data_IF_693651141250
#
_entry.id   IF_693651141250
#
_cell.length_a   1.000
_cell.length_b   1.000
_cell.length_c   1.000
_cell.angle_alpha   90.00
_cell.angle_beta   90.00
_cell.angle_gamma   90.00
#
_symmetry.space_group_name_H-M   'P 1'
#
loop_
_entity.id
_entity.type
_entity.pdbx_description
1 polymer ?
#
# COMPACT_ATOMS: atom_id res chain seq x y z
N UNK A 1 5.51 -14.08 48.87
CA UNK A 1 5.63 -13.76 47.49
C UNK A 1 7.09 -13.60 46.78
N UNK A 2 7.54 -12.38 47.25
CA UNK A 2 9.18 -12.30 46.55
C UNK A 2 10.32 -13.24 46.76
N UNK A 3 10.02 -14.16 47.83
CA UNK A 3 10.90 -15.35 48.77
C UNK A 3 10.26 -16.37 47.14
N UNK A 4 9.07 -16.64 47.15
CA UNK A 4 8.57 -17.28 45.87
C UNK A 4 9.31 -17.25 44.54
N UNK A 5 9.33 -16.06 44.20
CA UNK A 5 9.76 -16.00 42.78
C UNK A 5 11.50 -16.19 42.54
N UNK A 6 11.77 -16.04 43.72
CA UNK A 6 13.66 -15.99 43.74
C UNK A 6 13.76 -17.43 44.50
N UNK A 7 12.80 -18.56 44.99
CA UNK A 7 12.87 -19.89 44.87
C UNK A 7 12.93 -20.37 43.32
N UNK A 8 11.84 -19.80 42.65
CA UNK A 8 11.23 -20.28 41.10
C UNK A 8 12.59 -19.53 40.04
N UNK A 9 13.29 -18.48 40.41
CA UNK A 9 13.96 -18.17 39.71
C UNK A 9 15.23 -19.10 39.78
N UNK A 10 15.85 -20.02 41.42
CA UNK A 10 16.90 -20.51 41.38
C UNK A 10 16.30 -22.12 41.45
N UNK A 11 14.99 -22.20 40.68
CA UNK A 11 14.75 -23.59 41.07
C UNK A 11 14.70 -24.60 41.82
N UNK A 12 14.91 -23.73 43.22
CA UNK A 12 15.26 -24.27 44.60
C UNK A 12 13.82 -25.17 45.11
N UNK A 13 13.45 -26.92 44.58
CA UNK A 13 12.41 -27.55 44.68
C UNK A 13 11.88 -27.55 46.43
N UNK A 14 12.86 -27.74 46.84
CA UNK A 14 13.00 -28.36 48.13
C UNK A 14 12.27 -27.12 49.74
N UNK A 15 12.57 -25.78 48.82
CA UNK A 15 12.65 -24.72 49.71
C UNK A 15 11.00 -24.00 48.91
N UNK A 16 10.89 -24.31 48.14
CA UNK A 16 9.20 -24.42 47.27
C UNK A 16 8.47 -25.48 48.00
N UNK A 17 8.41 -26.46 48.26
CA UNK A 17 7.78 -27.49 49.02
C UNK A 17 7.93 -26.71 50.55
N UNK A 18 8.41 -26.52 51.21
CA UNK A 18 8.36 -26.24 52.53
C UNK A 18 7.86 -24.76 52.85
N UNK A 19 7.90 -23.99 52.13
CA UNK A 19 7.24 -22.84 51.92
C UNK A 19 5.52 -22.68 51.67
N UNK A 20 5.00 -23.57 50.50
CA UNK A 20 3.78 -23.72 50.27
C UNK A 20 3.36 -24.88 51.41
N UNK A 21 3.75 -25.66 51.81
CA UNK A 21 3.22 -26.12 53.38
C UNK A 21 2.99 -25.07 54.89
N UNK A 22 3.79 -24.22 54.69
CA UNK A 22 3.99 -22.86 55.85
C UNK A 22 3.25 -21.84 55.32
N UNK A 23 3.23 -21.48 54.06
CA UNK A 23 2.47 -19.99 54.35
C UNK A 23 1.36 -20.05 53.11
N UNK A 24 0.37 -21.00 53.43
CA UNK A 24 -1.17 -21.39 53.25
C UNK A 24 -1.82 -19.43 53.14
N UNK A 25 -2.27 -19.00 52.78
CA UNK A 25 -3.24 -18.18 53.03
C UNK A 25 -2.30 -16.68 53.28
N UNK A 26 -1.36 -16.34 52.64
CA UNK A 26 -0.79 -14.41 53.05
C UNK A 26 -0.87 -14.09 51.34
N UNK A 27 -1.79 -13.13 51.16
CA UNK A 27 -1.76 -12.27 49.90
C UNK A 27 -0.78 -11.00 50.14
N UNK A 28 0.33 -10.70 49.44
CA UNK A 28 0.71 -9.63 49.02
C UNK A 28 1.53 -9.46 47.50
N UNK A 29 0.99 -9.00 46.30
CA UNK A 29 1.54 -9.43 45.17
C UNK A 29 2.15 -7.67 44.89
N UNK A 30 2.84 -7.56 44.47
CA UNK A 30 3.21 -6.44 44.00
C UNK A 30 4.04 -6.56 42.18
N UNK A 31 4.16 -7.48 41.78
CA UNK A 31 5.01 -7.77 40.17
C UNK A 31 3.40 -8.26 39.25
N UNK A 32 2.50 -8.15 39.56
CA UNK A 32 1.56 -8.92 38.49
C UNK A 32 1.05 -10.69 37.83
N UNK A 33 2.20 -11.48 38.29
CA UNK A 33 1.77 -12.48 38.18
C UNK A 33 1.46 -13.69 39.33
N UNK A 34 1.20 -14.61 38.98
CA UNK A 34 0.65 -15.58 40.28
C UNK A 34 2.12 -16.45 40.07
N UNK A 35 2.04 -17.79 41.30
CA UNK A 35 3.18 -18.41 40.64
C UNK A 35 3.58 -19.47 40.09
N UNK A 36 2.30 -19.89 39.72
CA UNK A 36 2.61 -20.91 38.32
C UNK A 36 2.46 -20.70 37.24
N UNK A 37 1.92 -18.91 36.65
CA UNK A 37 2.47 -18.13 35.87
C UNK A 37 3.62 -17.84 35.50
N UNK A 38 4.18 -17.61 36.67
CA UNK A 38 5.79 -17.02 36.14
C UNK A 38 6.53 -18.17 36.90
N UNK A 39 6.16 -19.56 37.11
CA UNK A 39 6.88 -20.40 37.22
C UNK A 39 6.98 -21.07 35.39
N UNK A 40 5.39 -20.92 34.97
CA UNK A 40 5.76 -21.28 33.27
C UNK A 40 6.11 -20.36 32.47
N UNK A 41 6.28 -18.84 32.65
CA UNK A 41 7.39 -18.13 31.87
C UNK A 41 8.35 -18.55 31.81
N UNK A 42 8.77 -18.87 33.33
CA UNK A 42 10.41 -18.87 33.64
C UNK A 42 10.92 -20.57 32.99
N UNK A 43 9.97 -21.67 32.51
CA UNK A 43 10.68 -23.06 31.60
C UNK A 43 10.48 -23.92 33.10
N UNK A 44 10.20 -23.90 34.58
CA UNK A 44 10.43 -24.45 35.27
C UNK A 44 9.46 -25.70 35.26
N UNK A 45 9.58 -26.96 34.73
CA UNK A 45 8.71 -27.86 34.44
C UNK A 45 8.37 -28.87 35.94
N UNK A 46 9.46 -28.94 36.61
CA UNK A 46 9.25 -29.71 37.84
C UNK A 46 8.63 -29.07 38.83
N UNK A 47 8.62 -27.43 38.98
CA UNK A 47 8.00 -26.69 39.59
C UNK A 47 6.73 -26.51 39.11
N UNK A 48 6.23 -26.17 37.71
CA UNK A 48 4.61 -26.23 37.69
C UNK A 48 4.30 -27.38 38.02
N UNK A 49 4.68 -28.41 37.51
CA UNK A 49 4.10 -29.59 38.35
C UNK A 49 3.67 -30.07 39.48
N UNK A 50 4.72 -29.43 40.68
CA UNK A 50 4.34 -29.10 41.99
C UNK A 50 2.90 -28.22 42.29
N UNK A 51 3.35 -27.16 41.58
CA UNK A 51 2.32 -26.34 41.34
C UNK A 51 0.90 -26.85 41.45
N UNK A 52 0.48 -27.23 40.28
CA UNK A 52 -0.28 -28.13 39.73
C UNK A 52 -0.78 -28.71 40.61
N UNK A 53 -0.36 -29.90 41.26
CA UNK A 53 -0.41 -30.83 42.01
C UNK A 53 -1.29 -30.29 43.40
N UNK A 54 -0.21 -29.12 43.66
CA UNK A 54 -1.45 -28.42 44.87
C UNK A 54 -2.35 -27.58 44.60
N UNK A 55 -2.34 -27.41 43.54
CA UNK A 55 -4.06 -26.22 43.38
C UNK A 55 -5.08 -27.47 43.27
N UNK A 56 -5.23 -28.73 42.47
CA UNK A 56 -5.48 -29.93 42.78
C UNK A 56 -6.03 -30.45 43.66
N UNK A 57 -5.64 -30.54 44.98
CA UNK A 57 -5.14 -31.28 45.95
C UNK A 57 -6.73 -29.66 46.99
N UNK A 58 -6.15 -28.54 46.14
CA UNK A 58 -7.20 -27.45 46.88
C UNK A 58 -8.47 -27.32 46.61
N UNK A 59 -9.06 -27.53 45.09
CA UNK A 59 -9.42 -28.10 44.72
C UNK A 59 -11.28 -28.88 45.62
N UNK A 60 -10.13 -30.04 45.69
CA UNK A 60 -10.86 -31.49 46.30
C UNK A 60 -11.18 -30.67 47.75
N UNK A 61 -10.55 -29.90 48.61
CA UNK A 61 -10.84 -29.58 49.64
C UNK A 61 -12.14 -28.54 49.35
N UNK A 62 -12.19 -27.41 48.62
CA UNK A 62 -12.70 -26.25 48.96
C UNK A 62 -14.62 -26.52 48.19
N UNK A 63 -13.97 -28.11 47.45
CA UNK A 63 -15.91 -28.63 47.57
C UNK A 63 -16.52 -29.14 48.38
N UNK A 64 -15.70 -29.70 49.25
CA UNK A 64 -15.92 -29.71 50.81
C UNK A 64 -16.13 -28.27 51.83
N UNK A 65 -15.87 -27.50 51.50
CA UNK A 65 -15.57 -26.37 52.57
C UNK A 65 -16.69 -24.98 51.87
N UNK A 66 -17.16 -24.96 51.19
CA UNK A 66 -18.18 -23.98 50.11
C UNK A 66 -19.32 -23.10 51.10
N UNK A 67 -19.07 -22.94 52.28
CA UNK A 67 -19.69 -22.22 53.26
C UNK A 67 -19.19 -20.91 53.53
N UNK A 68 -17.82 -20.83 53.49
CA UNK A 68 -17.02 -19.62 53.78
C UNK A 68 -16.14 -19.34 53.10
N UNK A 69 -15.81 -18.20 52.38
CA UNK A 69 -15.40 -17.35 51.92
C UNK A 69 -15.02 -16.49 50.44
N UNK A 70 -16.18 -15.84 49.95
CA UNK A 70 -16.39 -15.13 49.24
C UNK A 70 -15.74 -13.90 49.05
N UNK A 71 -14.24 -13.93 49.79
CA UNK A 71 -14.01 -12.00 49.79
C UNK A 71 -12.03 -11.84 49.68
N UNK A 72 -11.76 -13.19 50.12
CA UNK A 72 -9.86 -13.38 49.73
C UNK A 72 -9.38 -14.15 48.91
N UNK A 73 -8.08 -13.78 48.17
CA UNK A 73 -7.05 -14.91 47.92
C UNK A 73 -6.48 -15.05 46.66
N UNK A 74 -5.55 -13.82 46.22
CA UNK A 74 -5.11 -14.35 44.52
C UNK A 74 -4.29 -15.94 44.50
N UNK A 75 -4.46 -16.51 45.00
CA UNK A 75 -4.05 -18.10 44.93
C UNK A 75 -4.97 -18.63 43.93
N UNK A 76 -3.49 -18.98 42.77
CA UNK A 76 -4.28 -20.05 41.51
C UNK A 76 -5.57 -20.83 42.15
N UNK A 77 -6.76 -20.94 41.93
CA UNK A 77 -7.33 -21.41 42.46
C UNK A 77 -8.04 -22.22 41.12
N UNK A 78 -7.56 -21.99 40.44
CA UNK A 78 -8.09 -22.89 39.08
C UNK A 78 -6.80 -22.80 38.09
N UNK A 79 -6.34 -23.66 37.16
CA UNK A 79 -5.52 -24.14 36.12
C UNK A 79 -5.91 -22.43 35.01
N UNK A 80 -6.69 -22.34 34.76
CA UNK A 80 -7.18 -20.89 33.94
C UNK A 80 -6.85 -19.66 34.55
N UNK A 81 -6.58 -19.58 35.80
CA UNK A 81 -6.57 -18.29 36.52
C UNK A 81 -5.56 -17.41 35.67
N UNK A 82 -6.40 -16.18 35.49
CA UNK A 82 -5.74 -14.92 35.01
C UNK A 82 -4.37 -14.08 36.52
N UNK A 83 -3.10 -14.04 35.27
CA UNK A 83 -2.54 -13.17 36.25
C UNK A 83 -2.71 -11.59 36.15
N UNK A 84 -2.53 -10.94 37.05
CA UNK A 84 -2.79 -9.76 37.02
C UNK A 84 -2.24 -8.74 35.44
N UNK A 85 -1.84 -9.09 34.62
CA UNK A 85 -1.86 -8.82 32.95
C UNK A 85 -2.81 -9.44 32.95
N UNK A 86 -3.64 -10.17 33.08
CA UNK A 86 -4.89 -11.04 32.13
C UNK A 86 -4.22 -12.49 31.35
N UNK A 87 -3.32 -13.11 32.14
CA UNK A 87 -2.53 -14.21 31.40
C UNK A 87 -2.97 -15.37 32.34
N UNK A 88 -3.45 -16.36 31.51
CA UNK A 88 -3.37 -17.99 31.93
C UNK A 88 -2.14 -18.16 31.93
N UNK A 89 -1.78 -19.42 32.94
CA UNK A 89 -0.58 -20.39 32.88
C UNK A 89 -0.44 -20.88 31.51
N UNK A 90 -1.31 -21.46 30.84
CA UNK A 90 -0.82 -21.56 29.44
C UNK A 90 -0.76 -20.65 28.28
N UNK A 91 -1.08 -19.64 28.64
CA UNK A 91 -1.06 -18.59 27.58
C UNK A 91 0.72 -17.85 27.86
N UNK A 92 0.77 -17.91 29.12
CA UNK A 92 2.75 -17.57 29.68
C UNK A 92 3.60 -18.75 28.82
N UNK A 93 3.37 -19.78 28.92
CA UNK A 93 4.12 -20.84 28.69
C UNK A 93 4.19 -21.01 26.88
N UNK A 94 2.76 -20.63 26.48
CA UNK A 94 3.17 -20.45 25.18
C UNK A 94 3.71 -19.37 24.22
N UNK A 95 3.63 -18.07 24.77
CA UNK A 95 4.34 -17.06 24.85
C UNK A 95 6.17 -17.24 25.16
N UNK A 96 6.80 -17.66 26.17
CA UNK A 96 7.84 -18.29 26.37
C UNK A 96 8.26 -18.96 25.39
N UNK A 97 7.85 -20.38 24.80
CA UNK A 97 7.96 -21.05 24.24
C UNK A 97 8.05 -22.54 24.51
N UNK A 98 7.43 -22.59 25.99
CA UNK A 98 7.58 -24.05 26.56
C UNK A 98 6.72 -25.06 26.27
N UNK A 99 7.04 -25.73 25.16
CA UNK A 99 6.13 -27.03 24.81
C UNK A 99 6.10 -27.91 25.91
N UNK A 100 7.09 -28.16 26.53
CA UNK A 100 6.76 -29.33 27.05
C UNK A 100 5.65 -28.89 28.45
N UNK A 101 5.84 -27.45 28.70
CA UNK A 101 4.96 -27.00 30.35
C UNK A 101 3.43 -26.80 29.39
N UNK A 102 3.35 -26.92 28.21
CA UNK A 102 2.11 -26.15 27.42
C UNK A 102 1.06 -27.78 27.83
N UNK A 103 1.94 -28.97 27.14
CA UNK A 103 1.91 -30.59 27.26
C UNK A 103 1.24 -30.75 28.84
N UNK A 104 1.94 -30.51 29.68
CA UNK A 104 1.61 -30.88 31.25
C UNK A 104 0.37 -30.09 31.39
N UNK A 105 0.18 -28.53 31.02
CA UNK A 105 -1.08 -28.07 31.53
C UNK A 105 -2.50 -28.51 30.61
N UNK A 106 -2.40 -29.20 29.58
CA UNK A 106 -3.27 -29.22 28.80
C UNK A 106 -3.73 -31.14 29.34
N UNK A 107 -2.36 -31.85 30.06
CA UNK A 107 -3.05 -33.26 30.13
C UNK A 107 -3.63 -32.76 31.27
N UNK A 108 -3.34 -31.68 32.45
CA UNK A 108 -3.82 -31.76 33.42
C UNK A 108 -5.17 -31.37 33.74
N UNK A 109 -5.80 -30.55 32.25
CA UNK A 109 -6.78 -30.10 32.26
C UNK A 109 -7.17 -28.73 32.08
N UNK A 110 -6.24 -27.87 31.48
CA UNK A 110 -6.15 -26.44 30.99
C UNK A 110 -6.82 -26.14 30.01
N UNK A 111 -7.98 -25.17 29.98
CA UNK A 111 -8.98 -25.28 28.62
C UNK A 111 -7.91 -24.35 27.54
N UNK A 112 -7.77 -24.73 26.72
CA UNK A 112 -7.09 -24.68 25.48
C UNK A 112 -7.36 -23.30 24.34
N UNK A 113 -8.36 -23.28 24.77
CA UNK A 113 -8.80 -22.05 24.20
C UNK A 113 -9.00 -20.72 25.40
N UNK A 114 -8.51 -21.03 26.64
CA UNK A 114 -9.34 -19.67 27.67
C UNK A 114 -8.34 -18.80 27.35
N UNK A 115 -8.92 -17.16 26.77
CA UNK A 115 -8.25 -16.62 26.36
C UNK A 115 -7.98 -15.14 27.70
N UNK A 116 -7.27 -14.49 26.98
CA UNK A 116 -6.78 -13.50 28.22
C UNK A 116 -7.95 -12.39 28.50
N UNK A 117 -8.08 -11.97 29.46
CA UNK A 117 -8.96 -11.81 29.94
C UNK A 117 -9.09 -9.84 29.21
N UNK A 118 -8.01 -9.21 28.88
CA UNK A 118 -7.94 -8.02 28.42
C UNK A 118 -8.25 -7.90 26.79
N UNK A 119 -7.92 -8.70 26.23
CA UNK A 119 -7.54 -8.46 24.55
C UNK A 119 -8.21 -9.84 24.10
N UNK A 120 -8.90 -10.72 25.06
CA UNK A 120 -9.34 -11.75 24.12
C UNK A 120 -8.20 -12.82 23.06
N UNK A 121 -7.17 -12.91 23.37
CA UNK A 121 -6.10 -13.88 22.92
C UNK A 121 -6.09 -15.00 23.51
N UNK A 122 -6.08 -15.95 22.65
CA UNK A 122 -5.91 -17.54 22.89
C UNK A 122 -4.61 -17.79 22.74
N UNK A 123 -4.51 -18.81 23.46
CA UNK A 123 -2.33 -19.25 23.62
C UNK A 123 -2.16 -19.36 22.57
N UNK A 124 -3.28 -19.89 21.69
CA UNK A 124 -2.23 -20.24 20.03
C UNK A 124 -2.00 -18.55 19.31
N UNK A 125 -2.91 -17.55 19.58
CA UNK A 125 -2.28 -16.44 19.28
C UNK A 125 -1.28 -15.90 19.91
N UNK A 126 -0.87 -16.12 20.93
CA UNK A 126 0.08 -15.59 21.67
C UNK A 126 1.41 -16.59 21.21
N UNK A 127 1.20 -17.77 20.80
CA UNK A 127 2.28 -18.69 20.39
C UNK A 127 3.05 -17.79 19.22
N UNK A 128 1.75 -17.47 17.94
CA UNK A 128 1.94 -17.09 17.08
C UNK A 128 2.83 -15.76 16.68
N UNK A 129 2.11 -14.90 17.60
CA UNK A 129 2.24 -13.86 17.71
C UNK A 129 4.34 -13.77 18.01
N UNK A 130 4.32 -14.44 19.03
CA UNK A 130 6.09 -14.54 19.07
C UNK A 130 6.68 -15.95 18.80
N UNK A 131 6.17 -16.33 17.65
CA UNK A 131 6.67 -17.38 16.77
C UNK A 131 7.76 -18.13 17.11
N UNK A 132 6.84 -18.92 17.81
CA UNK A 132 7.39 -20.49 18.69
C UNK A 132 6.22 -21.64 17.54
N UNK A 133 6.63 -22.04 16.98
CA UNK A 133 6.59 -23.04 16.26
C UNK A 133 6.00 -24.05 16.44
N UNK A 134 6.56 -24.71 17.70
CA UNK A 134 6.81 -25.95 17.99
C UNK A 134 5.52 -25.66 18.95
N UNK A 135 5.36 -24.71 19.92
CA UNK A 135 3.89 -24.31 20.35
C UNK A 135 3.01 -24.68 19.79
N UNK A 136 3.18 -23.64 18.23
CA UNK A 136 1.62 -23.66 17.39
C UNK A 136 1.26 -25.09 17.20
N UNK A 137 2.16 -25.89 16.73
CA UNK A 137 2.22 -27.50 16.14
C UNK A 137 1.14 -28.26 17.10
N UNK A 138 2.08 -28.00 18.43
CA UNK A 138 1.50 -28.88 19.52
C UNK A 138 0.14 -28.29 19.53
N UNK A 139 -0.32 -27.01 19.97
CA UNK A 139 -1.70 -26.27 20.36
C UNK A 139 -2.81 -27.01 19.19
N UNK A 140 -2.44 -26.83 17.90
CA UNK A 140 -3.00 -27.41 16.81
C UNK A 140 -3.59 -28.75 17.12
N UNK A 141 -2.31 -29.32 16.94
CA UNK A 141 -2.24 -30.94 17.24
C UNK A 141 -3.37 -31.50 18.43
N UNK A 142 -3.66 -30.81 19.71
CA UNK A 142 -4.45 -30.71 20.63
C UNK A 142 -5.87 -30.55 20.09
N UNK A 143 -6.38 -29.63 18.95
CA UNK A 143 -7.60 -29.05 19.43
C UNK A 143 -8.05 -27.93 19.31
N UNK A 144 -7.15 -27.03 19.50
CA UNK A 144 -6.71 -25.65 19.38
C UNK A 144 -7.74 -24.89 18.41
N UNK A 145 -8.82 -23.75 18.74
CA UNK A 145 -9.64 -23.46 17.81
C UNK A 145 -8.88 -22.20 17.09
N UNK A 146 -8.73 -22.62 15.98
CA UNK A 146 -7.81 -21.74 14.79
C UNK A 146 -9.00 -20.60 14.36
N UNK A 147 -10.21 -20.54 14.76
CA UNK A 147 -11.14 -19.52 14.12
C UNK A 147 -11.35 -18.26 15.22
N UNK A 148 -11.02 -18.73 16.62
CA UNK A 148 -11.38 -17.62 17.76
C UNK A 148 -10.56 -16.60 17.23
N UNK A 149 -11.10 -15.46 17.38
CA UNK A 149 -10.39 -13.99 17.03
C UNK A 149 -10.69 -13.30 18.59
N UNK A 150 -9.13 -12.61 18.39
CA UNK A 150 -9.47 -11.17 19.86
C UNK A 150 -10.49 -10.10 19.23
N UNK A 151 -10.40 -9.59 20.80
CA UNK A 151 -11.42 -8.05 20.87
C UNK A 151 -11.52 -7.12 20.18
N UNK A 152 -10.09 -7.17 19.00
CA UNK A 152 -11.01 -6.04 17.46
C UNK A 152 -11.31 -7.17 16.25
N UNK A 153 -11.08 -8.61 16.24
CA UNK A 153 -11.86 -9.36 15.20
C UNK A 153 -10.47 -9.27 14.55
N UNK A 154 -9.60 -9.48 15.32
CA UNK A 154 -8.05 -10.40 14.74
C UNK A 154 -8.38 -11.98 14.94
N UNK A 155 -8.04 -12.48 13.56
CA UNK A 155 -7.55 -14.28 14.05
C UNK A 155 -6.33 -14.35 13.98
N UNK A 156 -5.88 -15.87 14.56
CA UNK A 156 -4.43 -16.17 14.38
C UNK A 156 -4.06 -16.30 13.34
N UNK A 157 -4.85 -16.54 11.59
CA UNK A 157 -4.30 -16.19 10.34
C UNK A 157 -3.70 -14.94 10.28
N UNK A 158 -4.48 -14.11 10.97
CA UNK A 158 -4.22 -12.52 10.72
C UNK A 158 -2.66 -12.36 11.06
N UNK A 159 -3.09 -12.69 12.33
CA UNK A 159 -1.65 -12.48 13.36
C UNK A 159 -0.24 -13.18 12.48
N UNK A 160 -0.47 -14.42 11.92
CA UNK A 160 0.77 -15.41 11.14
C UNK A 160 1.31 -14.45 10.14
N UNK A 161 0.01 -13.85 9.05
CA UNK A 161 0.19 -12.83 7.87
C UNK A 161 1.11 -11.89 8.08
N UNK A 162 0.53 -11.08 9.44
CA UNK A 162 1.47 -10.14 9.98
C UNK A 162 2.61 -10.09 10.26
N UNK A 163 3.32 -11.57 11.07
CA UNK A 163 4.84 -11.76 11.15
C UNK A 163 4.95 -12.33 10.06
N UNK A 164 4.65 -11.85 8.95
CA UNK A 164 4.76 -12.92 7.88
C UNK A 164 5.54 -14.69 8.04
N UNK A 165 4.81 -15.23 8.49
CA UNK A 165 5.90 -16.28 9.01
C UNK A 165 4.55 -17.17 7.87
N UNK A 166 5.30 -17.91 6.88
CA UNK A 166 4.78 -18.40 5.70
C UNK A 166 4.06 -20.06 6.09
N UNK A 167 4.93 -20.67 7.01
CA UNK A 167 5.10 -22.01 7.90
C UNK A 167 3.74 -21.73 9.13
N UNK A 168 3.72 -21.21 9.58
CA UNK A 168 2.37 -20.85 10.11
C UNK A 168 1.24 -20.64 9.31
N UNK A 169 1.31 -19.93 8.46
CA UNK A 169 0.22 -19.77 8.07
C UNK A 169 -0.52 -20.82 7.21
N UNK A 170 0.48 -22.01 6.56
CA UNK A 170 0.38 -23.27 6.04
C UNK A 170 -0.61 -24.11 7.24
N UNK A 171 0.39 -24.18 8.28
CA UNK A 171 -0.53 -24.87 9.26
C UNK A 171 -2.08 -24.79 9.83
N UNK A 172 -2.03 -23.03 9.74
CA UNK A 172 -3.52 -23.08 10.05
C UNK A 172 -4.21 -23.30 8.84
N UNK A 173 -3.94 -22.94 7.63
CA UNK A 173 -4.71 -23.54 6.15
C UNK A 173 -5.16 -24.84 6.11
N UNK A 174 -3.99 -25.51 7.16
CA UNK A 174 -4.50 -27.57 7.12
C UNK A 174 -5.01 -27.94 8.41
N UNK A 175 -5.22 -26.92 9.40
CA UNK A 175 -5.96 -26.71 10.48
C UNK A 175 -7.59 -26.45 10.29
N UNK A 176 -7.88 -26.21 9.11
CA UNK A 176 -9.06 -25.49 8.11
C UNK A 176 -9.62 -24.83 8.65
N UNK A 177 -8.97 -23.44 8.70
CA UNK A 177 -9.23 -21.92 9.05
C UNK A 177 -9.92 -21.18 7.55
N UNK A 178 -10.92 -20.94 8.22
CA UNK A 178 -11.33 -19.83 6.96
C UNK A 178 -10.69 -18.66 6.38
N UNK A 179 -10.20 -19.06 5.45
CA UNK A 179 -9.57 -18.10 5.21
C UNK A 179 -9.89 -16.85 4.37
N UNK A 180 -10.90 -16.73 4.70
CA UNK A 180 -11.58 -15.95 4.40
C UNK A 180 -12.19 -14.77 5.84
N UNK A 181 -11.75 -15.09 6.91
CA UNK A 181 -12.46 -14.67 8.24
C UNK A 181 -11.60 -13.68 8.68
N UNK A 182 -11.77 -12.49 8.41
CA UNK A 182 -11.88 -11.32 9.10
C UNK A 182 -12.89 -10.12 8.77
N UNK A 183 -12.71 -9.05 9.37
CA UNK A 183 -13.60 -7.80 9.41
C UNK A 183 -13.00 -6.99 7.84
N UNK A 184 -13.54 -5.94 7.15
CA UNK A 184 -13.26 -5.28 6.00
C UNK A 184 -11.88 -5.05 5.97
N UNK A 185 -11.36 -4.54 7.05
CA UNK A 185 -10.18 -4.13 7.47
C UNK A 185 -8.68 -4.75 7.69
N UNK A 186 -9.29 -6.53 7.74
CA UNK A 186 -8.41 -7.72 8.26
C UNK A 186 -8.68 -8.73 7.50
N UNK A 187 -9.29 -8.54 6.61
CA UNK A 187 -9.43 -9.79 5.89
C UNK A 187 -7.90 -10.37 4.94
N UNK A 188 -7.45 -11.87 5.23
CA UNK A 188 -6.24 -12.07 4.85
C UNK A 188 -5.52 -11.87 4.07
N UNK A 189 -6.15 -12.23 2.64
CA UNK A 189 -5.66 -11.78 1.42
C UNK A 189 -5.47 -10.27 0.91
N UNK A 190 -6.54 -9.34 1.66
CA UNK A 190 -5.55 -7.79 1.53
C UNK A 190 -4.32 -7.40 2.50
N UNK A 191 -4.25 -8.28 3.71
CA UNK A 191 -3.39 -7.72 4.19
C UNK A 191 -1.93 -8.30 3.81
N UNK A 192 -1.83 -9.76 2.90
CA UNK A 192 -0.53 -10.03 2.48
C UNK A 192 -0.42 -9.68 1.21
N UNK A 193 -1.65 -9.11 0.47
CA UNK A 193 -1.48 -8.18 -0.49
C UNK A 193 -0.61 -6.45 -0.47
N UNK A 194 -0.97 -6.63 0.70
CA UNK A 194 -0.21 -4.81 1.52
C UNK A 194 1.10 -5.48 1.99
N UNK A 195 1.16 -6.24 2.68
CA UNK A 195 2.51 -6.61 2.91
C UNK A 195 3.94 -7.25 2.08
N UNK A 196 3.34 -7.24 0.90
CA UNK A 196 4.17 -7.92 -0.47
C UNK A 196 4.46 -9.72 -0.31
N UNK A 197 3.65 -10.38 0.59
CA UNK A 197 3.91 -11.79 1.26
C UNK A 197 3.46 -12.45 -0.34
N UNK A 198 3.81 -12.59 -1.03
CA UNK A 198 4.04 -13.61 -2.76
C UNK A 198 3.50 -14.60 -2.23
N UNK A 199 4.17 -15.65 -1.34
CA UNK A 199 4.02 -16.84 -1.40
C UNK A 199 2.70 -17.14 -0.22
N UNK A 200 2.41 -16.33 0.40
CA UNK A 200 1.27 -16.25 1.82
C UNK A 200 -0.11 -16.12 0.83
N UNK A 201 0.13 -15.16 -0.59
CA UNK A 201 -1.24 -14.68 -1.38
C UNK A 201 -1.40 -15.67 -2.10
N UNK A 202 -0.70 -17.26 -2.42
CA UNK A 202 -0.49 -17.83 -3.26
C UNK A 202 -1.28 -19.38 -2.40
N UNK A 203 -0.39 -19.70 -0.97
CA UNK A 203 -1.26 -20.44 -0.19
C UNK A 203 -2.61 -19.84 0.31
N UNK A 204 -3.12 -18.82 0.35
CA UNK A 204 -4.70 -18.44 0.69
C UNK A 204 -5.51 -18.67 -0.34
N UNK A 205 -4.69 -18.14 -2.09
CA UNK A 205 -5.79 -18.07 -3.09
C UNK A 205 -5.66 -20.10 -3.55
N UNK A 206 -4.89 -20.91 -3.42
CA UNK A 206 -5.47 -22.06 -3.55
C UNK A 206 -6.32 -22.62 -2.26
N UNK A 207 -5.92 -22.13 -0.89
CA UNK A 207 -7.33 -22.57 0.08
C UNK A 207 -8.37 -22.20 -0.47
N UNK A 208 -8.78 -21.20 -1.28
CA UNK A 208 -10.20 -20.97 -2.27
C UNK A 208 -10.40 -18.77 -1.28
N UNK A 209 -9.38 -18.26 -1.02
CA UNK A 209 -9.82 -17.10 -0.62
C UNK A 209 -10.31 -16.15 -2.03
N UNK A 210 -11.75 -15.29 -1.35
CA UNK A 210 -11.89 -14.32 -1.88
C UNK A 210 -11.31 -13.14 -2.49
N UNK A 211 -10.59 -13.27 -3.62
CA UNK A 211 -9.71 -12.34 -4.27
C UNK A 211 -9.54 -11.01 -3.98
N UNK A 212 -11.22 -10.82 -4.30
CA UNK A 212 -11.86 -9.44 -4.19
C UNK A 212 -12.47 -8.80 -3.06
N UNK A 213 -11.67 -9.21 -1.65
CA UNK A 213 -12.23 -8.81 -0.44
C UNK A 213 -11.95 -7.94 -0.37
N UNK A 214 -12.64 -6.93 -0.66
CA UNK A 214 -12.20 -5.14 -0.79
C UNK A 214 -12.22 -4.71 1.27
N UNK A 215 -11.82 -3.55 1.91
CA UNK A 215 -11.94 -3.32 2.62
C UNK A 215 -13.15 -2.35 2.91
N UNK A 216 -13.25 -1.37 3.79
CA UNK A 216 -14.37 -0.77 4.18
C UNK A 216 -14.12 0.45 3.01
N UNK A 217 -13.14 0.89 1.92
CA UNK A 217 -13.65 1.81 1.54
C UNK A 217 -13.24 1.59 0.02
N UNK A 218 -13.64 -0.09 -0.01
CA UNK A 218 -13.53 -0.43 -0.95
C UNK A 218 -12.32 -0.84 -2.10
N UNK A 219 -11.26 -0.53 -1.56
CA UNK A 219 -9.98 -0.62 -1.83
C UNK A 219 -10.34 -2.58 -2.35
N UNK A 220 -9.38 -3.13 -3.25
CA UNK A 220 -9.50 -4.55 -3.26
C UNK A 220 -8.05 -5.14 -3.11
N UNK A 221 -7.17 -6.34 -2.68
CA UNK A 221 -6.34 -6.72 -3.04
C UNK A 221 -4.97 -6.78 -3.64
N UNK A 222 -5.69 -6.70 -5.36
CA UNK A 222 -4.57 -6.29 -6.24
C UNK A 222 -4.64 -4.33 -6.45
N UNK A 223 -5.67 -3.64 -6.00
CA UNK A 223 -5.75 -2.22 -6.00
C UNK A 223 -4.45 -2.05 -5.22
N UNK A 224 -4.21 -2.71 -3.65
CA UNK A 224 -3.82 -2.50 -2.77
C UNK A 224 -2.00 -2.52 -2.65
N UNK A 225 -1.99 -3.50 -3.75
CA UNK A 225 -0.89 -4.08 -4.19
C UNK A 225 -0.18 -3.15 -5.10
N UNK A 226 -1.23 -3.00 -5.83
CA UNK A 226 -0.79 -1.54 -7.08
C UNK A 226 -0.18 -0.48 -6.35
N UNK A 227 -0.65 0.11 -5.17
CA UNK A 227 -1.02 0.66 -4.62
C UNK A 227 0.78 0.64 -3.39
N UNK A 228 1.39 -0.56 -3.03
CA UNK A 228 2.58 -0.48 -2.58
C UNK A 228 3.39 -1.20 -3.95
N UNK A 229 3.57 -1.13 -4.76
CA UNK A 229 4.24 -1.67 -6.06
C UNK A 229 4.76 -2.76 -5.40
N UNK A 230 3.85 -4.10 -5.65
CA UNK A 230 4.02 -5.47 -5.17
C UNK A 230 3.47 -6.04 -6.53
N UNK A 231 4.96 -6.26 -7.38
CA UNK A 231 4.12 -6.31 -8.84
C UNK A 231 3.91 -7.76 -9.08
N UNK A 232 4.85 -9.19 -8.41
CA UNK A 232 4.34 -10.03 -8.53
C UNK A 232 3.00 -11.03 -8.34
N UNK A 233 2.77 -9.87 -6.49
CA UNK A 233 1.32 -10.00 -6.24
C UNK A 233 0.22 -9.77 -7.46
N UNK A 234 0.25 -8.50 -7.96
CA UNK A 234 -0.55 -7.79 -8.99
C UNK A 234 -0.76 -9.27 -10.21
N UNK A 235 0.25 -9.51 -10.52
CA UNK A 235 0.28 -10.53 -11.69
C UNK A 235 0.12 -12.08 -11.27
N UNK A 236 0.10 -12.32 -9.96
CA UNK A 236 -0.43 -13.52 -9.30
C UNK A 236 -1.95 -13.79 -9.52
N UNK A 237 -2.85 -12.60 -9.00
CA UNK A 237 -3.87 -12.07 -8.60
C UNK A 237 -4.56 -12.12 -10.21
N UNK A 238 -4.14 -11.90 -10.95
CA UNK A 238 -4.75 -11.33 -12.45
C UNK A 238 -4.97 -12.49 -13.01
N UNK A 239 -3.67 -13.59 -12.86
CA UNK A 239 -3.17 -15.16 -13.54
C UNK A 239 -4.29 -16.00 -13.06
N UNK A 240 -5.10 -15.67 -11.67
CA UNK A 240 -5.95 -16.69 -10.66
C UNK A 240 -7.06 -15.92 -11.10
N UNK A 241 -7.61 -14.73 -11.67
CA UNK A 241 -9.02 -14.51 -12.04
C UNK A 241 -9.58 -13.60 -10.98
N UNK A 242 -8.66 -12.64 -10.54
CA UNK A 242 -9.55 -11.54 -9.50
C UNK A 242 -9.67 -10.35 -10.71
N UNK A 243 -11.20 -9.56 -10.00
CA UNK A 243 -11.93 -8.79 -11.13
C UNK A 243 -11.12 -7.51 -11.16
N UNK A 244 -9.88 -7.24 -11.98
CA UNK A 244 -9.01 -6.04 -12.01
C UNK A 244 -9.62 -4.74 -11.83
N UNK A 245 -11.18 -4.75 -12.79
CA UNK A 245 -12.15 -3.33 -13.00
C UNK A 245 -13.05 -2.96 -11.57
N UNK A 246 -12.61 -3.65 -10.27
CA UNK A 246 -13.46 -3.04 -9.23
C UNK A 246 -12.40 -2.41 -8.73
N UNK A 247 -13.58 -1.52 -8.43
CA UNK A 247 -13.09 0.36 -7.69
C UNK A 247 -13.27 0.24 -6.19
N UNK A 248 -12.74 1.46 -5.50
CA UNK A 248 -13.00 1.74 -4.69
C UNK A 248 -14.61 2.87 -4.45
N UNK A 249 -14.50 3.33 -3.10
CA UNK A 249 -15.88 3.97 -3.14
C UNK A 249 -15.38 5.57 -3.82
N UNK A 250 -14.46 5.56 -4.24
CA UNK A 250 -14.74 6.86 -5.43
C UNK A 250 -14.30 6.58 -6.60
N UNK A 251 -14.60 5.10 -7.05
CA UNK A 251 -14.11 4.77 -8.19
C UNK A 251 -13.21 4.93 -8.90
N UNK A 252 -12.11 4.43 -7.65
CA UNK A 252 -10.34 4.34 -8.38
C UNK A 252 -10.38 2.65 -8.69
N UNK A 253 -9.66 3.01 -9.30
CA UNK A 253 -9.69 0.97 -10.02
C UNK A 253 -8.07 0.72 -10.12
N UNK A 254 -7.37 -0.16 -9.85
CA UNK A 254 -6.10 -0.28 -9.96
C UNK A 254 -5.22 0.31 -10.45
N UNK A 255 -5.61 0.33 -12.02
CA UNK A 255 -5.43 1.17 -13.38
C UNK A 255 -5.18 2.37 -12.98
N UNK A 256 -6.00 3.10 -12.19
CA UNK A 256 -5.79 4.39 -12.01
C UNK A 256 -4.84 4.96 -11.16
N UNK A 257 -4.72 3.95 -9.93
CA UNK A 257 -3.24 4.05 -9.57
C UNK A 257 -2.22 4.07 -9.62
N UNK A 258 -1.81 2.62 -11.00
CA UNK A 258 -0.88 2.43 -11.58
C UNK A 258 -0.76 3.47 -12.49
N UNK A 259 -1.23 3.90 -13.08
CA UNK A 259 -1.26 5.59 -14.24
C UNK A 259 -1.06 6.43 -13.05
N UNK A 260 -1.31 7.10 -12.24
CA UNK A 260 -1.19 8.18 -11.64
C UNK A 260 0.39 7.52 -10.49
N UNK A 261 1.02 6.61 -10.42
CA UNK A 261 2.75 6.21 -9.80
C UNK A 261 2.77 6.46 -10.90
N UNK A 262 2.79 6.24 -12.39
CA UNK A 262 3.84 5.76 -13.21
C UNK A 262 4.27 4.46 -13.14
N UNK A 263 3.54 3.32 -12.60
CA UNK A 263 4.19 1.59 -12.57
C UNK A 263 3.52 1.66 -14.08
N UNK A 264 4.73 1.17 -15.04
CA UNK A 264 4.72 0.92 -16.50
C UNK A 264 4.41 -0.53 -15.97
N UNK A 265 4.84 -1.69 -15.28
CA UNK A 265 5.11 -2.90 -15.19
C UNK A 265 3.37 -3.15 -14.66
N UNK A 266 2.93 -2.39 -13.84
CA UNK A 266 1.20 -2.66 -12.99
C UNK A 266 0.21 -2.50 -14.18
N UNK A 267 0.75 -0.85 -15.12
CA UNK A 267 -0.34 -0.45 -16.04
C UNK A 267 -0.29 -1.84 -17.22
N UNK A 268 0.56 -2.24 -17.75
CA UNK A 268 0.74 -3.89 -18.35
C UNK A 268 0.29 -4.34 -18.63
N UNK A 269 0.62 -4.87 -16.85
CA UNK A 269 -0.30 -6.27 -16.41
C UNK A 269 -1.47 -6.08 -16.39
N UNK A 270 -2.12 -5.06 -15.60
CA UNK A 270 -3.17 -5.09 -15.37
C UNK A 270 -4.15 -4.69 -16.87
N UNK A 271 -3.59 -3.75 -17.88
CA UNK A 271 -4.36 -4.16 -19.29
C UNK A 271 -4.26 -5.40 -19.89
N UNK A 272 -2.92 -6.12 -19.91
CA UNK A 272 -3.35 -7.49 -20.33
C UNK A 272 -4.51 -8.57 -19.45
N UNK A 273 -4.39 -7.95 -18.01
CA UNK A 273 -5.42 -8.18 -17.32
C UNK A 273 -7.08 -7.95 -17.52
N UNK A 274 -7.58 -7.35 -18.68
CA UNK A 274 -8.45 -6.19 -19.34
C UNK A 274 -9.30 -5.69 -18.20
N UNK A 275 -8.15 -4.85 -18.11
CA UNK A 275 -8.80 -3.25 -17.27
C UNK A 275 -8.72 -2.07 -17.65
N UNK A 276 -10.13 -2.04 -17.89
CA UNK A 276 -11.03 -1.04 -18.78
C UNK A 276 -10.46 0.67 -18.35
N UNK A 277 -9.43 0.93 -19.56
CA UNK A 277 -8.69 2.31 -19.64
C UNK A 277 -9.83 3.13 -19.75
N UNK A 278 -11.27 2.74 -20.01
CA UNK A 278 -12.04 4.53 -20.02
C UNK A 278 -12.67 4.54 -18.78
N UNK A 279 -12.74 3.93 -17.57
CA UNK A 279 -13.55 3.98 -16.44
C UNK A 279 -12.72 4.76 -15.66
N UNK A 280 -14.15 5.85 -14.97
CA UNK A 280 -14.10 6.99 -14.90
C UNK A 280 -13.76 7.15 -13.17
N UNK A 281 -12.37 7.93 -12.20
CA UNK A 281 -13.21 7.96 -10.96
C UNK A 281 -14.03 8.98 -10.63
N UNK A 282 -14.22 9.31 -9.32
CA UNK A 282 -16.01 10.00 -8.71
C UNK A 282 -15.58 11.21 -9.14
N UNK A 283 -13.84 11.78 -9.78
CA UNK A 283 -13.47 13.05 -10.38
C UNK A 283 -13.73 12.85 -11.93
N UNK A 284 -14.66 12.36 -12.36
CA UNK A 284 -14.27 11.98 -14.10
C UNK A 284 -13.57 11.96 -14.88
N UNK A 285 -11.81 11.56 -13.91
CA UNK A 285 -10.65 11.31 -14.68
C UNK A 285 -10.94 9.88 -14.87
N UNK A 286 -10.35 8.96 -16.14
CA UNK A 286 -9.58 8.36 -16.88
C UNK A 286 -8.51 7.78 -16.19
N UNK A 287 -7.72 6.84 -15.87
CA UNK A 287 -6.12 6.33 -15.35
C UNK A 287 -5.36 7.06 -16.43
N UNK A 288 -5.80 7.05 -18.25
CA UNK A 288 -4.48 8.00 -18.86
C UNK A 288 -4.77 9.40 -18.34
N UNK A 289 -5.71 10.09 -18.53
CA UNK A 289 -5.39 11.28 -17.55
C UNK A 289 -5.20 11.57 -16.50
N UNK A 290 -4.97 10.41 -15.42
CA UNK A 290 -4.43 10.58 -14.27
C UNK A 290 -2.53 10.59 -14.52
N UNK A 291 -2.31 9.78 -15.72
CA UNK A 291 -0.98 9.60 -15.92
C UNK A 291 -0.30 10.92 -16.52
N UNK A 292 -1.09 11.78 -17.30
CA UNK A 292 -0.97 12.80 -17.72
C UNK A 292 -0.91 14.43 -16.55
N UNK A 293 -1.80 14.15 -15.72
CA UNK A 293 -1.71 14.85 -14.91
C UNK A 293 -1.06 14.89 -13.92
N UNK A 294 0.29 13.64 -13.67
CA UNK A 294 1.25 13.44 -12.71
C UNK A 294 2.39 13.45 -13.97
N UNK A 295 2.70 14.01 -14.84
CA UNK A 295 3.60 13.74 -15.54
C UNK A 295 4.34 12.22 -15.65
N UNK A 296 3.73 11.17 -15.94
CA UNK A 296 4.18 9.84 -16.14
C UNK A 296 4.13 9.56 -17.81
N UNK A 297 5.53 10.18 -18.36
CA UNK A 297 5.67 10.32 -19.97
C UNK A 297 5.29 8.89 -20.02
N UNK A 298 6.57 8.00 -19.42
CA UNK A 298 6.54 6.52 -19.87
C UNK A 298 5.02 6.11 -20.16
N UNK A 299 4.32 5.76 -19.26
CA UNK A 299 2.77 5.38 -18.89
C UNK A 299 1.93 6.20 -20.32
N UNK A 300 2.15 7.75 -20.47
CA UNK A 300 1.38 8.25 -21.21
C UNK A 300 1.50 7.62 -22.80
N UNK A 301 2.76 7.31 -22.67
CA UNK A 301 3.35 6.80 -24.24
C UNK A 301 3.00 5.32 -24.57
N UNK A 302 3.56 4.30 -23.36
CA UNK A 302 2.59 3.39 -23.68
C UNK A 302 1.06 3.26 -23.62
N UNK A 303 0.45 3.93 -23.12
CA UNK A 303 -1.09 4.02 -23.08
C UNK A 303 -1.16 4.67 -24.89
N UNK A 304 -1.03 5.49 -25.23
CA UNK A 304 -0.94 5.92 -26.44
C UNK A 304 -0.79 5.26 -27.68
N UNK A 305 0.28 4.68 -27.35
CA UNK A 305 0.83 2.98 -28.59
C UNK A 305 -0.41 1.79 -28.20
N UNK A 306 -0.50 1.80 -27.30
CA UNK A 306 -1.81 0.80 -27.68
C UNK A 306 -3.01 1.28 -28.29
N UNK A 307 -3.34 2.73 -28.11
CA UNK A 307 -4.44 3.26 -27.77
C UNK A 307 -4.27 4.19 -29.38
N UNK A 308 -4.13 4.10 -30.19
CA UNK A 308 -4.52 4.65 -32.00
C UNK A 308 -6.44 4.66 -31.75
N UNK A 309 -6.65 3.83 -31.07
CA UNK A 309 -8.31 3.93 -30.78
C UNK A 309 -8.77 4.10 -28.95
N UNK A 310 -8.29 5.02 -28.59
CA UNK A 310 -8.71 5.58 -27.12
C UNK A 310 -9.04 7.00 -27.24
N UNK A 311 -8.28 7.48 -28.05
CA UNK A 311 -8.59 8.70 -28.91
C UNK A 311 -9.49 8.85 -29.58
N UNK A 312 -9.82 8.00 -30.44
CA UNK A 312 -11.13 7.81 -31.59
C UNK A 312 -12.76 7.90 -30.76
N UNK A 313 -12.96 8.21 -29.72
CA UNK A 313 -14.15 8.76 -29.16
C UNK A 313 -13.75 10.03 -28.83
N UNK A 314 -14.82 11.09 -28.34
CA UNK A 314 -14.75 12.78 -28.41
C UNK A 314 -14.37 12.95 -26.82
N UNK A 315 -13.13 12.48 -26.41
CA UNK A 315 -12.24 12.55 -25.13
C UNK A 315 -11.62 14.44 -25.14
N UNK A 316 -12.48 15.10 -26.07
CA UNK A 316 -11.51 16.61 -26.41
C UNK A 316 -11.86 17.81 -25.29
N UNK A 317 -13.41 17.50 -25.36
CA UNK A 317 -14.05 18.43 -24.44
C UNK A 317 -13.73 18.58 -22.62
N UNK A 318 -13.84 17.71 -21.96
CA UNK A 318 -12.48 17.89 -20.63
C UNK A 318 -11.15 17.38 -20.37
N UNK A 319 -10.69 16.48 -21.41
CA UNK A 319 -9.47 16.19 -21.67
C UNK A 319 -8.32 17.26 -21.54
N UNK A 320 -9.21 18.77 -22.30
CA UNK A 320 -8.09 19.85 -22.76
C UNK A 320 -7.54 20.14 -21.05
N UNK A 321 -8.42 20.37 -20.14
CA UNK A 321 -8.13 20.28 -18.61
C UNK A 321 -6.78 19.87 -18.31
N UNK A 322 -6.76 18.46 -18.45
CA UNK A 322 -5.76 17.64 -17.27
C UNK A 322 -4.33 17.92 -18.92
N UNK A 323 -4.60 18.40 -20.16
CA UNK A 323 -3.63 18.60 -21.18
C UNK A 323 -3.40 19.73 -20.78
N UNK A 324 -3.92 21.49 -20.61
CA UNK A 324 -3.64 22.15 -20.14
C UNK A 324 -2.81 22.09 -18.64
N UNK A 325 -3.13 21.38 -18.01
CA UNK A 325 -2.33 21.39 -16.83
C UNK A 325 -0.93 21.28 -16.59
N UNK A 326 -0.71 19.70 -17.65
CA UNK A 326 0.78 19.50 -18.24
C UNK A 326 1.54 20.34 -19.09
N UNK A 327 1.04 21.62 -19.44
CA UNK A 327 1.35 23.04 -19.88
C UNK A 327 1.81 23.70 -18.70
N UNK A 328 1.06 24.19 -18.14
CA UNK A 328 1.09 25.45 -16.70
C UNK A 328 1.92 24.36 -15.62
N UNK A 329 1.82 23.33 -15.25
CA UNK A 329 2.91 22.26 -14.66
C UNK A 329 4.20 22.33 -14.89
N UNK A 330 4.78 22.51 -16.30
CA UNK A 330 6.08 22.41 -17.17
C UNK A 330 6.34 21.08 -17.21
N UNK A 331 5.72 19.94 -17.65
CA UNK A 331 5.43 18.70 -17.51
C UNK A 331 6.17 18.56 -19.11
N UNK A 332 7.65 18.45 -19.39
CA UNK A 332 8.07 18.76 -20.93
C UNK A 332 8.17 17.43 -21.51
N UNK A 333 8.25 16.48 -20.41
CA UNK A 333 7.94 15.05 -21.47
C UNK A 333 7.18 14.36 -21.52
N UNK A 334 5.98 14.59 -21.05
CA UNK A 334 4.65 14.51 -21.12
C UNK A 334 4.26 15.24 -22.15
N UNK A 335 4.34 16.39 -22.64
CA UNK A 335 3.62 17.24 -23.59
C UNK A 335 4.47 17.43 -24.92
N UNK A 336 6.09 16.40 -24.81
CA UNK A 336 6.50 16.02 -25.89
C UNK A 336 5.79 14.77 -26.34
N UNK A 337 6.10 14.22 -25.81
CA UNK A 337 4.90 12.20 -25.82
C UNK A 337 3.63 12.68 -26.34
N UNK A 338 2.72 13.89 -25.44
CA UNK A 338 1.38 14.19 -26.21
C UNK A 338 1.42 14.99 -27.45
N UNK A 339 2.41 15.67 -27.97
CA UNK A 339 2.62 16.16 -29.37
C UNK A 339 3.28 15.68 -30.36
N UNK A 340 4.02 14.36 -30.47
CA UNK A 340 4.37 13.33 -31.08
C UNK A 340 3.10 12.87 -31.84
N UNK A 341 2.42 12.09 -30.44
CA UNK A 341 1.15 11.02 -30.61
C UNK A 341 0.09 11.86 -30.89
N UNK A 342 -0.05 13.16 -30.87
CA UNK A 342 -1.57 13.75 -31.26
C UNK A 342 -0.95 15.18 -32.05
N UNK A 343 -0.76 15.12 -33.19
CA UNK A 343 -0.12 16.43 -33.79
C UNK A 343 -1.12 17.86 -34.08
N UNK A 344 -2.75 17.18 -33.80
CA UNK A 344 -3.62 18.28 -33.80
C UNK A 344 -4.43 18.64 -32.49
N UNK A 345 -3.59 18.18 -31.62
CA UNK A 345 -3.93 18.67 -30.32
C UNK A 345 -4.69 19.94 -29.95
N UNK A 346 -5.70 20.03 -29.43
CA UNK A 346 -6.09 21.63 -29.01
C UNK A 346 -5.24 22.23 -28.18
N UNK A 347 -4.27 23.14 -28.49
CA UNK A 347 -3.65 23.84 -27.65
C UNK A 347 -4.39 25.12 -26.65
N UNK A 348 -5.07 24.92 -25.37
CA UNK A 348 -5.50 25.93 -25.05
C UNK A 348 -5.01 27.23 -24.18
N UNK A 349 -5.61 28.20 -24.33
CA UNK A 349 -4.77 29.96 -23.78
C UNK A 349 -4.57 29.98 -22.62
N UNK A 350 -3.16 28.93 -22.22
CA UNK A 350 -2.64 29.65 -20.81
C UNK A 350 -1.50 30.20 -21.22
N UNK A 351 -1.09 31.10 -20.19
CA UNK A 351 0.43 31.06 -20.02
C UNK A 351 1.36 30.24 -19.99
N UNK A 352 1.00 29.32 -19.43
CA UNK A 352 2.20 28.19 -19.28
C UNK A 352 2.32 27.55 -20.57
N UNK A 353 0.97 27.18 -21.29
CA UNK A 353 2.07 26.84 -22.78
C UNK A 353 2.61 27.87 -23.33
N UNK A 354 2.53 29.22 -22.85
CA UNK A 354 3.47 29.78 -24.08
C UNK A 354 4.88 29.79 -23.28
N UNK A 355 5.01 30.07 -21.99
CA UNK A 355 6.16 29.96 -21.21
C UNK A 355 7.20 28.53 -21.29
N UNK A 356 6.14 27.64 -21.59
CA UNK A 356 7.00 25.81 -21.85
C UNK A 356 7.53 25.93 -23.10
N UNK A 357 6.72 26.33 -24.12
CA UNK A 357 6.95 26.34 -25.49
C UNK A 357 8.27 27.26 -26.16
N UNK A 358 8.26 29.08 -24.98
CA UNK A 358 9.61 29.89 -25.52
C UNK A 358 10.68 29.41 -24.80
N UNK A 359 10.74 28.40 -23.62
CA UNK A 359 11.70 27.65 -23.06
C UNK A 359 12.74 26.37 -23.51
N UNK A 360 11.46 25.70 -24.43
CA UNK A 360 11.61 24.61 -25.04
C UNK A 360 11.85 24.75 -26.41
N UNK A 361 13.17 24.70 -27.29
CA UNK A 361 13.48 24.85 -28.13
C UNK A 361 12.45 23.51 -29.16
N UNK A 362 12.39 22.47 -28.89
CA UNK A 362 12.44 20.89 -29.35
C UNK A 362 11.27 20.79 -28.96
N UNK A 363 10.41 21.37 -27.80
CA UNK A 363 8.33 21.11 -27.86
C UNK A 363 8.38 22.55 -29.20
N UNK A 364 9.12 23.50 -29.32
CA UNK A 364 9.00 24.69 -30.15
C UNK A 364 9.14 23.84 -31.77
N UNK A 365 10.18 23.00 -32.21
CA UNK A 365 10.50 22.63 -33.68
C UNK A 365 9.14 21.74 -33.97
N UNK A 366 8.55 20.56 -32.75
CA UNK A 366 7.35 20.06 -32.94
C UNK A 366 6.30 20.57 -32.97
N UNK A 367 5.83 21.86 -32.14
CA UNK A 367 4.70 22.57 -32.97
C UNK A 367 4.64 23.22 -34.59
N UNK A 368 5.93 23.09 -34.46
CA UNK A 368 6.28 23.56 -36.07
C UNK A 368 5.85 22.59 -36.79
N UNK A 369 6.60 21.67 -36.89
CA UNK A 369 6.29 20.49 -37.78
C UNK A 369 5.09 19.94 -37.79
N UNK A 370 4.28 19.76 -36.65
CA UNK A 370 2.44 19.52 -36.81
C UNK A 370 1.88 20.07 -36.95
N UNK A 371 2.08 21.49 -37.80
CA UNK A 371 0.95 22.11 -38.57
C UNK A 371 0.03 22.37 -37.14
N UNK A 372 0.23 22.64 -36.13
CA UNK A 372 -0.93 23.14 -35.38
C UNK A 372 -1.05 24.51 -35.45
N UNK A 373 -2.16 24.74 -36.54
CA UNK A 373 -2.29 26.02 -36.56
C UNK A 373 -3.28 26.81 -35.29
N UNK A 374 -2.31 27.55 -34.54
CA UNK A 374 -2.83 28.92 -33.63
C UNK A 374 -3.28 28.09 -32.18
N UNK A 375 -2.52 28.79 -31.25
CA UNK A 375 -3.88 29.14 -29.91
C UNK A 375 -4.25 30.36 -30.29
N UNK A 376 -5.67 30.33 -30.82
CA UNK A 376 -6.58 31.56 -31.38
C UNK A 376 -5.94 33.37 -30.77
N UNK A 377 -4.93 33.74 -30.60
CA UNK A 377 -5.13 35.11 -30.19
C UNK A 377 -3.34 34.97 -29.41
N UNK A 378 -3.00 33.88 -29.06
CA UNK A 378 -1.26 34.15 -28.42
C UNK A 378 -0.20 33.77 -29.58
N UNK A 379 0.72 34.70 -29.23
CA UNK A 379 2.35 34.83 -30.00
C UNK A 379 3.09 33.59 -29.41
N UNK A 380 3.50 33.01 -29.57
CA UNK A 380 4.57 31.89 -29.25
C UNK A 380 5.65 32.83 -29.91
N UNK A 381 6.39 33.69 -29.08
CA UNK A 381 7.40 34.09 -29.88
C UNK A 381 8.45 33.40 -28.82
N UNK A 382 9.61 32.21 -29.12
CA UNK A 382 10.94 31.58 -28.68
C UNK A 382 11.96 33.00 -27.80
N UNK A 383 11.67 32.59 -26.60
CA UNK A 383 13.43 33.24 -26.08
C UNK A 383 14.64 32.38 -26.52
N UNK A 384 15.27 33.21 -27.64
CA UNK A 384 16.33 32.66 -28.58
C UNK A 384 17.33 32.76 -27.42
N UNK A 385 17.86 32.21 -27.16
CA UNK A 385 19.44 32.84 -26.28
C UNK A 385 20.52 32.64 -27.32
N UNK A 386 21.40 33.29 -27.49
CA UNK A 386 22.10 33.64 -28.49
C UNK A 386 23.35 32.63 -28.79
N UNK A 387 23.51 31.99 -27.77
CA UNK A 387 24.56 30.78 -27.53
C UNK A 387 23.87 29.14 -28.19
N UNK A 388 22.65 29.31 -28.29
CA UNK A 388 22.42 27.58 -28.70
C UNK A 388 21.78 27.71 -30.02
N UNK A 389 21.99 28.45 -30.82
CA UNK A 389 20.91 28.04 -32.23
C UNK A 389 21.54 28.61 -33.28
N UNK A 390 22.18 27.95 -34.60
CA UNK A 390 22.44 28.24 -35.78
C UNK A 390 22.03 28.96 -36.45
N UNK A 391 22.51 30.02 -36.79
CA UNK A 391 22.28 31.00 -38.25
C UNK A 391 21.27 30.03 -39.58
N UNK A 392 21.41 28.74 -40.09
CA UNK A 392 21.37 27.91 -40.61
C UNK A 392 19.83 27.04 -40.13
N UNK A 393 19.58 27.22 -38.98
CA UNK A 393 18.17 26.79 -38.41
C UNK A 393 17.20 27.71 -38.47
N UNK A 394 17.62 28.88 -38.02
CA UNK A 394 16.56 30.41 -38.38
C UNK A 394 16.11 30.56 -39.45
N UNK A 395 17.22 30.51 -40.08
CA UNK A 395 17.15 30.79 -41.85
C UNK A 395 15.85 29.50 -42.52
N UNK A 396 16.15 28.28 -42.13
CA UNK A 396 15.75 27.42 -42.28
C UNK A 396 13.75 27.46 -41.67
N UNK A 397 14.18 27.96 -40.53
CA UNK A 397 12.39 28.30 -39.89
C UNK A 397 11.76 29.56 -40.53
N UNK A 398 12.07 30.51 -40.97
CA UNK A 398 12.22 31.89 -41.72
C UNK A 398 11.63 31.53 -42.87
N UNK A 399 12.27 30.75 -44.02
CA UNK A 399 11.79 29.97 -45.10
C UNK A 399 10.22 29.09 -45.32
N UNK A 400 10.35 28.32 -44.01
CA UNK A 400 9.42 27.31 -43.86
C UNK A 400 8.07 28.28 -43.25
N UNK A 401 8.31 29.33 -42.63
CA UNK A 401 7.06 29.81 -41.93
C UNK A 401 6.08 30.43 -42.80
N UNK A 402 6.70 31.01 -44.47
CA UNK A 402 5.92 31.94 -45.26
C UNK A 402 4.92 30.91 -45.69
N UNK A 403 4.91 29.71 -45.75
CA UNK A 403 3.79 28.89 -46.40
C UNK A 403 2.50 29.13 -45.69
N UNK A 404 2.18 30.06 -44.53
CA UNK A 404 0.78 29.83 -43.99
C UNK A 404 0.57 31.45 -43.71
N UNK A 405 -0.17 31.81 -44.20
CA UNK A 405 -0.65 33.44 -44.14
C UNK A 405 -0.87 33.91 -43.35
N UNK A 406 -2.19 33.72 -42.00
CA UNK A 406 -2.28 33.89 -40.93
C UNK A 406 -1.52 34.08 -40.14
N UNK A 407 -0.66 33.63 -39.97
CA UNK A 407 0.31 34.03 -38.61
C UNK A 407 0.93 35.39 -39.00
N UNK A 408 1.07 36.02 -40.13
CA UNK A 408 1.94 37.38 -40.66
C UNK A 408 0.99 38.67 -40.02
N UNK A 409 -0.19 38.72 -39.30
CA UNK A 409 -0.51 39.85 -39.44
C UNK A 409 -0.54 39.86 -38.01
N UNK A 410 -0.31 39.49 -37.21
CA UNK A 410 -0.12 39.32 -35.24
C UNK A 410 1.43 39.18 -34.65
N UNK A 411 2.18 38.26 -35.83
CA UNK A 411 3.29 38.01 -35.09
C UNK A 411 4.75 39.02 -35.38
N UNK A 412 4.81 40.11 -36.13
CA UNK A 412 6.41 40.45 -36.16
C UNK A 412 6.78 41.94 -35.26
N UNK A 413 5.96 42.26 -34.24
CA UNK A 413 6.40 43.31 -33.54
C UNK A 413 6.87 43.53 -32.35
N UNK A 414 6.76 42.58 -32.06
CA UNK A 414 6.56 42.83 -30.25
C UNK A 414 8.00 42.24 -29.13
N UNK A 415 7.88 41.42 -29.63
CA UNK A 415 9.46 39.98 -29.25
C UNK A 415 10.73 39.80 -29.93
N UNK A 416 10.82 39.85 -31.11
CA UNK A 416 12.09 39.58 -31.87
C UNK A 416 13.29 40.57 -31.61
N UNK A 417 12.60 41.70 -31.23
CA UNK A 417 14.10 43.23 -31.13
C UNK A 417 14.51 42.67 -30.07
N UNK A 418 13.67 42.52 -29.18
CA UNK A 418 14.33 41.77 -27.52
C UNK A 418 14.78 40.71 -27.48
N UNK A 419 14.70 39.63 -28.21
CA UNK A 419 15.10 38.20 -28.39
C UNK A 419 16.88 38.07 -29.16
N UNK A 420 16.67 38.97 -29.99
CA UNK A 420 17.94 38.50 -31.10
C UNK A 420 18.80 39.74 -31.08
N UNK A 421 19.00 40.85 -30.43
CA UNK A 421 19.98 42.00 -30.34
C UNK A 421 20.24 42.67 -31.48
N UNK A 422 20.66 43.55 -31.38
CA UNK A 422 20.45 44.29 -32.42
C UNK A 422 21.19 43.96 -33.95
N UNK A 423 22.32 42.72 -33.53
CA UNK A 423 23.24 42.40 -34.79
C UNK A 423 22.59 41.59 -35.38
N UNK A 424 21.38 40.54 -34.88
CA UNK A 424 20.40 39.30 -35.43
C UNK A 424 19.55 40.13 -36.39
N UNK A 425 19.16 41.04 -35.44
CA UNK A 425 17.74 41.84 -36.33
C UNK A 425 18.46 42.19 -37.56
N UNK A 426 19.10 43.24 -37.68
CA UNK A 426 19.92 43.58 -38.98
C UNK A 426 20.29 42.44 -40.01
N UNK A 427 20.43 41.23 -39.68
CA UNK A 427 20.86 40.20 -40.40
C UNK A 427 19.76 39.84 -40.81
N UNK A 428 18.46 39.76 -40.08
CA UNK A 428 17.36 39.14 -40.77
C UNK A 428 16.17 40.06 -41.89
N UNK A 429 16.83 41.15 -42.04
CA UNK A 429 16.52 42.32 -42.83
C UNK A 429 17.25 41.93 -44.29
N UNK A 430 18.42 41.29 -43.90
CA UNK A 430 19.15 41.04 -45.23
C UNK A 430 19.02 39.59 -46.00
N UNK A 431 18.02 39.22 -45.56
CA UNK A 431 17.14 38.37 -45.93
C UNK A 431 16.08 38.72 -47.07
N UNK A 432 15.92 37.90 -48.25
CA UNK A 432 15.29 38.05 -49.37
C UNK A 432 13.86 37.91 -48.55
N UNK A 433 12.90 38.79 -48.05
CA UNK A 433 11.65 39.10 -47.79
C UNK A 433 11.05 39.69 -48.80
N UNK A 434 9.66 38.97 -48.68
CA UNK A 434 8.83 39.57 -50.00
C UNK A 434 8.10 40.75 -49.67
N UNK A 435 8.02 41.53 -50.98
CA UNK A 435 8.02 42.97 -51.17
C UNK A 435 7.08 43.52 -50.51
N UNK A 436 5.94 42.77 -49.96
CA UNK A 436 4.60 43.59 -49.42
C UNK A 436 5.07 43.25 -47.76
N UNK A 437 6.27 42.64 -47.51
CA UNK A 437 6.67 42.91 -46.33
C UNK A 437 7.28 43.93 -45.93
N UNK A 438 8.11 44.50 -46.42
CA UNK A 438 8.91 45.57 -46.83
C UNK A 438 7.83 47.15 -46.79
N UNK A 439 6.48 46.77 -47.56
CA UNK A 439 5.64 47.96 -47.37
C UNK A 439 5.32 48.24 -45.83
N UNK A 440 4.91 47.05 -45.24
CA UNK A 440 4.09 47.05 -43.83
C UNK A 440 5.67 47.71 -43.07
N UNK A 441 6.60 46.91 -43.13
CA UNK A 441 7.91 47.58 -42.31
C UNK A 441 7.85 49.29 -42.32
N UNK A 442 7.82 49.35 -43.43
CA UNK A 442 8.03 51.41 -43.64
C UNK A 442 7.32 52.16 -43.42
N UNK A 443 5.67 51.60 -42.99
CA UNK A 443 4.30 52.31 -42.65
C UNK A 443 3.93 52.36 -40.97
N UNK A 444 5.25 52.03 -40.50
CA UNK A 444 4.83 52.45 -38.99
C UNK A 444 6.36 53.19 -38.85
N UNK A 445 7.07 53.69 -39.39
CA UNK A 445 8.38 54.99 -39.08
C UNK A 445 7.33 56.00 -39.04
N UNK A 446 6.49 56.28 -39.17
CA UNK A 446 5.48 57.05 -38.97
C UNK A 446 4.31 56.79 -37.63
#
# INVERSE_FOLDING_TARGET
MDKIYQIIEKNNIVKLQAILEEERGKDNVSDGWTPLTYACERGREEIVDILIEDIKQNEQTEKTRKIKLKNHIHTCTSLDDHNLNGETPLTCAARAGHVKICELLLDEGAFINQTTQYVNQTPLHVAIEHGNTDVVEYLISQGADVQIADNVNISPLYTAIKGGNSYIVHLLIDAGCDVNLGSQDHAPIFLAARLGLLAITQMLCEAGCNKDFANKYGVTPIAEAVQKDHIDIVEYLIQHGCDVNKTDINNVSALHIACQKGNYDAVRLLLNGRANPILKNSSGQTAFQLAIENNRYEVVEYLMNLGADILSQPFANKSLGSIAKVFDRGHVQTAEVLLRGCPKLPLPHYPGVTDMFCNNMELMKMLFLSGIQTIPGVLIVPRLHPQHVNQKEISDWLENFHKNPLSLQSLCRIRVRRCLGNTLFLKVQSLPIPPYLKEFIALKRL
#
